data_IF_978730074855
#
_entry.id   IF_978730074855
#
_cell.length_a   1.000
_cell.length_b   1.000
_cell.length_c   1.000
_cell.angle_alpha   90.00
_cell.angle_beta   90.00
_cell.angle_gamma   90.00
#
_symmetry.space_group_name_H-M   'P 1'
#
loop_
_entity.id
_entity.type
_entity.pdbx_description
1 polymer ?
2 polymer ?
3 non-polymer ?
4 non-polymer ?
#
loop_
_entity_poly.entity_id
_entity_poly.type
_entity_poly.pdbx_seq_one_letter_code
_entity_poly.pdbx_strand_id
2 'polyribonucleotide' 'GGCCAGGUAGCUCAGUUGGUAGAGCACUGGACUGAAAAUCCAGGUGUCGGCGGUUCGAUUCCGCCCCUGGCCACC' ?
#
# COMPACT_ATOMS: atom_id res chain seq x y z
N UNK A 1 9.14 9.44 29.49
CA UNK A 1 10.44 9.25 30.14
C UNK A 1 11.56 9.90 29.33
N UNK A 2 11.32 10.04 28.03
CA UNK A 2 12.32 10.56 27.10
C UNK A 2 12.77 11.97 27.45
N UNK A 3 11.82 12.80 27.86
CA UNK A 3 12.12 14.17 28.23
C UNK A 3 13.06 14.26 29.41
N UNK A 4 12.82 13.42 30.41
CA UNK A 4 13.68 13.35 31.60
C UNK A 4 15.09 12.91 31.26
N UNK A 5 15.19 11.81 30.51
CA UNK A 5 16.47 11.27 30.08
C UNK A 5 17.25 12.31 29.28
N UNK A 6 16.53 13.02 28.40
CA UNK A 6 17.14 14.06 27.59
C UNK A 6 17.62 15.20 28.46
N UNK A 7 16.90 15.48 29.54
CA UNK A 7 17.31 16.52 30.48
C UNK A 7 18.60 16.12 31.20
N UNK A 8 18.67 14.86 31.60
CA UNK A 8 19.84 14.34 32.32
C UNK A 8 21.08 14.33 31.44
N UNK A 9 20.88 14.11 30.15
CA UNK A 9 21.99 14.04 29.20
C UNK A 9 22.28 15.40 28.59
N UNK A 10 21.51 16.40 29.01
CA UNK A 10 21.67 17.75 28.50
C UNK A 10 21.45 17.83 27.01
N UNK A 11 20.40 17.17 26.53
CA UNK A 11 20.13 17.14 25.10
C UNK A 11 18.72 17.64 24.76
N UNK A 12 18.43 17.67 23.46
CA UNK A 12 17.11 18.02 22.96
C UNK A 12 16.64 16.94 21.99
N UNK A 13 15.50 16.33 22.30
CA UNK A 13 14.92 15.32 21.42
C UNK A 13 13.60 15.83 20.82
N UNK A 14 13.27 15.36 19.62
CA UNK A 14 12.05 15.80 18.96
C UNK A 14 11.35 14.65 18.22
N UNK A 15 10.03 14.54 18.37
CA UNK A 15 9.24 13.70 17.49
C UNK A 15 9.23 14.40 16.13
N UNK A 16 9.37 13.63 15.06
CA UNK A 16 9.70 14.22 13.76
C UNK A 16 9.00 13.53 12.58
N UNK A 17 8.65 14.32 11.58
CA UNK A 17 8.23 13.78 10.29
C UNK A 17 6.79 13.35 10.20
N UNK A 18 6.55 12.29 9.43
CA UNK A 18 5.21 11.77 9.18
C UNK A 18 4.39 11.58 10.44
N UNK A 19 5.02 11.07 11.48
CA UNK A 19 4.36 10.84 12.77
C UNK A 19 3.63 12.09 13.24
N UNK A 20 4.30 13.24 13.14
CA UNK A 20 3.68 14.51 13.49
C UNK A 20 2.45 14.76 12.62
N UNK A 21 2.63 14.65 11.31
CA UNK A 21 1.53 14.86 10.37
C UNK A 21 0.31 14.04 10.73
N UNK A 22 0.52 12.72 10.85
CA UNK A 22 -0.55 11.80 11.20
C UNK A 22 -1.25 12.22 12.48
N UNK A 23 -0.50 12.75 13.43
CA UNK A 23 -1.07 13.19 14.69
C UNK A 23 -2.01 14.38 14.45
N UNK A 24 -1.53 15.35 13.69
CA UNK A 24 -2.31 16.53 13.41
C UNK A 24 -3.53 16.19 12.55
N UNK A 25 -3.42 15.11 11.79
CA UNK A 25 -4.51 14.61 10.97
C UNK A 25 -5.44 13.69 11.76
N UNK A 26 -5.12 13.51 13.03
CA UNK A 26 -5.95 12.70 13.91
C UNK A 26 -5.75 11.21 13.70
N UNK A 27 -4.63 10.84 13.10
CA UNK A 27 -4.30 9.43 12.89
C UNK A 27 -3.21 8.99 13.86
N UNK A 28 -3.51 7.96 14.65
CA UNK A 28 -2.53 7.42 15.59
C UNK A 28 -1.74 6.28 14.97
N UNK A 29 -0.43 6.34 15.10
CA UNK A 29 0.45 5.32 14.53
C UNK A 29 1.39 4.73 15.58
N UNK A 30 1.87 3.51 15.34
CA UNK A 30 2.71 2.82 16.30
C UNK A 30 4.20 3.02 16.04
N UNK A 31 4.52 3.69 14.94
CA UNK A 31 5.92 3.96 14.60
C UNK A 31 6.24 5.43 14.87
N UNK A 32 7.20 5.66 15.77
CA UNK A 32 7.53 7.03 16.17
C UNK A 32 8.99 7.36 15.89
N UNK A 33 9.21 8.39 15.07
CA UNK A 33 10.56 8.80 14.70
C UNK A 33 11.05 9.96 15.56
N UNK A 34 12.22 9.79 16.17
CA UNK A 34 12.85 10.86 16.94
C UNK A 34 14.11 11.37 16.25
N UNK A 35 14.33 12.68 16.35
CA UNK A 35 15.60 13.29 15.98
C UNK A 35 16.21 13.88 17.24
N UNK A 36 17.49 13.55 17.48
CA UNK A 36 18.17 14.02 18.68
C UNK A 36 19.32 14.95 18.33
N UNK A 37 19.34 16.12 18.96
CA UNK A 37 20.54 16.93 18.96
C UNK A 37 21.46 16.33 20.02
N UNK A 38 22.63 15.85 19.59
CA UNK A 38 23.47 15.06 20.45
C UNK A 38 23.38 13.59 20.08
N UNK A 39 23.95 12.72 20.92
CA UNK A 39 24.02 11.29 20.59
C UNK A 39 22.69 10.59 20.84
N UNK A 40 22.12 10.03 19.78
CA UNK A 40 20.83 9.36 19.84
C UNK A 40 20.95 7.94 20.38
N UNK A 41 22.06 7.29 20.04
CA UNK A 41 22.32 5.91 20.45
C UNK A 41 22.23 5.73 21.96
N UNK A 42 22.91 6.59 22.70
CA UNK A 42 22.95 6.51 24.15
C UNK A 42 21.58 6.79 24.78
N UNK A 43 20.85 7.73 24.19
CA UNK A 43 19.50 8.04 24.66
C UNK A 43 18.62 6.80 24.50
N UNK A 44 18.72 6.16 23.34
CA UNK A 44 17.97 4.95 23.05
C UNK A 44 18.34 3.82 24.02
N UNK A 45 19.63 3.67 24.27
CA UNK A 45 20.14 2.65 25.18
C UNK A 45 19.63 2.88 26.60
N UNK A 46 19.53 4.14 27.00
CA UNK A 46 19.09 4.46 28.35
C UNK A 46 17.58 4.25 28.50
N UNK A 47 16.84 4.65 27.47
CA UNK A 47 15.39 4.43 27.43
C UNK A 47 15.08 2.94 27.50
N UNK A 48 15.79 2.17 26.69
CA UNK A 48 15.63 0.72 26.65
C UNK A 48 16.00 0.08 27.98
N UNK A 49 17.11 0.54 28.56
CA UNK A 49 17.59 0.00 29.82
C UNK A 49 16.59 0.28 30.94
N UNK A 50 16.03 1.49 30.94
CA UNK A 50 15.08 1.88 31.99
C UNK A 50 13.74 1.18 31.83
N UNK A 51 13.36 0.88 30.60
CA UNK A 51 12.15 0.09 30.38
C UNK A 51 12.47 -1.40 30.43
N UNK A 52 13.75 -1.73 30.40
CA UNK A 52 14.18 -3.11 30.49
C UNK A 52 13.86 -3.90 29.23
N UNK A 53 14.13 -3.29 28.08
CA UNK A 53 13.86 -3.94 26.79
C UNK A 53 15.12 -3.94 25.92
N UNK A 54 15.10 -4.77 24.87
CA UNK A 54 16.23 -4.86 23.96
C UNK A 54 16.41 -3.57 23.15
N UNK A 55 17.63 -3.34 22.68
CA UNK A 55 17.93 -2.17 21.85
C UNK A 55 18.76 -2.60 20.64
N UNK A 56 18.53 -1.94 19.51
CA UNK A 56 19.22 -2.27 18.27
C UNK A 56 19.96 -1.06 17.72
N UNK A 57 21.23 -0.91 18.11
CA UNK A 57 22.11 0.19 17.69
C UNK A 57 22.66 0.03 16.27
N UNK A 58 22.80 1.18 15.61
CA UNK A 58 23.42 1.28 14.30
C UNK A 58 24.34 2.52 14.31
N UNK A 59 25.58 2.33 14.76
CA UNK A 59 26.59 3.38 14.96
C UNK A 59 27.00 4.10 13.69
N UNK A 60 27.13 3.37 12.58
CA UNK A 60 27.51 3.98 11.31
C UNK A 60 26.36 4.84 10.79
N UNK A 61 25.14 4.36 10.98
CA UNK A 61 23.95 5.13 10.60
C UNK A 61 23.67 6.20 11.66
N UNK A 62 24.21 5.98 12.86
CA UNK A 62 24.00 6.89 13.96
C UNK A 62 22.56 6.87 14.46
N UNK A 63 21.88 5.73 14.27
CA UNK A 63 20.49 5.59 14.69
C UNK A 63 20.32 4.34 15.54
N UNK A 64 19.21 4.26 16.28
CA UNK A 64 18.93 3.08 17.09
C UNK A 64 17.43 2.81 17.16
N UNK A 65 17.07 1.52 17.16
CA UNK A 65 15.66 1.16 17.21
C UNK A 65 15.34 0.32 18.45
N UNK A 66 14.21 0.61 19.07
CA UNK A 66 13.76 -0.21 20.21
C UNK A 66 12.25 -0.31 20.19
N UNK A 67 11.71 -1.32 20.87
CA UNK A 67 10.27 -1.54 20.85
C UNK A 67 9.69 -1.65 22.25
N UNK A 68 8.74 -0.77 22.55
CA UNK A 68 8.11 -0.76 23.87
C UNK A 68 6.60 -0.95 23.71
N UNK A 69 6.09 -2.06 24.21
CA UNK A 69 4.71 -2.44 23.95
C UNK A 69 4.53 -2.64 22.45
N UNK A 70 3.53 -2.00 21.88
CA UNK A 70 3.34 -2.03 20.43
C UNK A 70 3.98 -0.83 19.75
N UNK A 71 4.61 0.02 20.55
CA UNK A 71 5.30 1.19 20.03
C UNK A 71 6.67 0.83 19.45
N UNK A 72 6.91 1.26 18.23
CA UNK A 72 8.22 1.09 17.60
C UNK A 72 8.94 2.44 17.57
N UNK A 73 9.98 2.57 18.37
CA UNK A 73 10.71 3.83 18.50
C UNK A 73 12.01 3.82 17.72
N UNK A 74 12.18 4.83 16.87
CA UNK A 74 13.40 5.04 16.11
C UNK A 74 14.04 6.36 16.52
N UNK A 75 15.28 6.28 16.99
CA UNK A 75 16.02 7.48 17.39
C UNK A 75 17.16 7.74 16.41
N UNK A 76 17.22 8.95 15.86
CA UNK A 76 18.25 9.29 14.90
C UNK A 76 18.95 10.58 15.28
N UNK A 77 20.27 10.61 15.12
CA UNK A 77 21.03 11.83 15.34
C UNK A 77 20.75 12.82 14.22
N UNK A 78 20.59 14.09 14.58
CA UNK A 78 20.37 15.13 13.59
C UNK A 78 21.53 15.20 12.58
N UNK A 79 21.19 15.36 11.30
CA UNK A 79 22.19 15.40 10.25
C UNK A 79 21.77 16.34 9.12
N UNK A 80 22.72 17.07 8.57
CA UNK A 80 22.44 18.05 7.53
C UNK A 80 22.46 17.43 6.13
N UNK A 81 22.89 16.17 6.05
CA UNK A 81 22.97 15.48 4.77
C UNK A 81 22.53 14.02 4.89
N UNK A 82 21.91 13.51 3.85
CA UNK A 82 21.40 12.14 3.86
C UNK A 82 22.56 11.13 3.81
N UNK A 93 30.91 18.60 12.29
CA UNK A 93 30.07 19.63 12.87
C UNK A 93 28.68 19.10 13.19
N UNK A 94 28.14 19.46 14.36
CA UNK A 94 26.79 19.04 14.76
C UNK A 94 25.71 19.76 13.96
N UNK A 95 24.62 19.06 13.66
CA UNK A 95 23.55 19.64 12.86
C UNK A 95 22.34 20.02 13.71
N UNK A 96 21.82 21.22 13.47
CA UNK A 96 20.62 21.66 14.16
C UNK A 96 19.39 20.93 13.64
N UNK A 97 18.32 20.92 14.42
CA UNK A 97 17.07 20.30 14.03
C UNK A 97 16.54 20.85 12.71
N UNK A 98 16.76 22.14 12.50
CA UNK A 98 16.32 22.80 11.27
C UNK A 98 17.03 22.22 10.05
N UNK A 99 18.35 22.03 10.17
CA UNK A 99 19.15 21.46 9.09
C UNK A 99 18.71 20.03 8.78
N UNK A 100 18.20 19.33 9.79
CA UNK A 100 17.71 17.96 9.61
C UNK A 100 16.31 17.94 9.00
N UNK A 101 15.51 18.97 9.28
CA UNK A 101 14.16 19.04 8.74
C UNK A 101 14.14 19.51 7.29
N UNK A 102 15.06 20.41 6.95
CA UNK A 102 15.07 21.02 5.61
C UNK A 102 15.49 20.04 4.52
N UNK A 103 16.03 18.89 4.93
CA UNK A 103 16.49 17.88 3.98
C UNK A 103 15.38 16.89 3.63
N UNK A 104 14.18 17.14 4.16
CA UNK A 104 13.06 16.23 3.94
C UNK A 104 12.25 16.63 2.71
N UNK A 105 11.22 15.84 2.39
CA UNK A 105 10.53 15.98 1.11
C UNK A 105 9.53 17.13 1.09
N UNK A 106 8.48 17.04 1.89
CA UNK A 106 7.40 18.02 1.84
C UNK A 106 7.15 18.68 3.18
N UNK A 107 6.64 19.91 3.13
CA UNK A 107 6.45 20.75 4.32
C UNK A 107 5.62 20.07 5.40
N UNK A 108 4.59 19.35 5.00
CA UNK A 108 3.73 18.65 5.95
C UNK A 108 4.48 17.49 6.61
N UNK A 109 5.55 17.03 5.97
CA UNK A 109 6.41 16.02 6.57
C UNK A 109 7.59 16.63 7.32
N UNK A 110 7.73 17.94 7.24
CA UNK A 110 8.93 18.62 7.72
C UNK A 110 8.83 19.17 9.13
N UNK A 111 7.71 18.94 9.80
CA UNK A 111 7.51 19.52 11.13
C UNK A 111 8.04 18.66 12.28
N UNK A 112 7.96 19.19 13.49
CA UNK A 112 8.46 18.49 14.68
C UNK A 112 7.72 18.90 15.95
N UNK A 113 7.63 17.95 16.89
CA UNK A 113 7.03 18.21 18.20
C UNK A 113 8.05 17.91 19.30
N UNK A 114 8.35 18.90 20.12
CA UNK A 114 9.37 18.78 21.15
C UNK A 114 8.95 17.90 22.33
N UNK A 115 9.75 16.88 22.61
CA UNK A 115 9.55 16.03 23.78
C UNK A 115 10.44 16.49 24.94
N UNK A 116 11.16 17.59 24.74
CA UNK A 116 11.95 18.19 25.81
C UNK A 116 11.05 18.80 26.87
N UNK A 117 11.43 18.69 28.15
CA UNK A 117 10.53 19.01 29.25
C UNK A 117 10.08 20.47 29.37
N UNK A 118 10.97 21.42 29.07
CA UNK A 118 10.63 22.83 29.24
C UNK A 118 9.55 23.30 28.25
N UNK A 119 9.77 23.01 26.97
CA UNK A 119 8.86 23.41 25.91
C UNK A 119 7.84 22.33 25.52
N UNK A 120 7.76 21.27 26.32
CA UNK A 120 7.10 20.01 25.94
C UNK A 120 5.74 20.16 25.29
N UNK A 121 5.56 19.49 24.16
CA UNK A 121 4.34 19.55 23.39
C UNK A 121 4.41 20.51 22.22
N UNK A 122 5.35 21.45 22.28
CA UNK A 122 5.44 22.52 21.28
C UNK A 122 5.69 22.01 19.87
N UNK A 123 4.84 22.44 18.95
CA UNK A 123 5.01 22.14 17.53
C UNK A 123 6.04 23.08 16.91
N UNK A 124 6.99 22.51 16.18
CA UNK A 124 8.03 23.31 15.55
C UNK A 124 7.90 23.25 14.02
N UNK A 125 7.52 24.37 13.42
CA UNK A 125 7.34 24.44 11.97
C UNK A 125 8.11 25.61 11.38
N UNK A 126 9.19 25.31 10.66
CA UNK A 126 9.98 26.32 9.99
C UNK A 126 9.39 26.70 8.63
N UNK A 127 8.97 25.68 7.89
CA UNK A 127 8.69 25.82 6.46
C UNK A 127 7.21 26.03 6.13
N UNK A 128 6.38 26.18 7.15
CA UNK A 128 4.98 26.49 6.95
C UNK A 128 4.16 25.25 6.61
N UNK A 129 4.58 24.12 7.16
CA UNK A 129 3.91 22.86 6.91
C UNK A 129 2.52 22.76 7.49
N UNK A 130 2.29 23.46 8.60
CA UNK A 130 0.97 23.45 9.24
C UNK A 130 -0.06 24.16 8.37
N UNK A 131 0.37 25.26 7.75
CA UNK A 131 -0.48 26.01 6.84
C UNK A 131 -0.84 25.15 5.62
N UNK A 132 0.17 24.50 5.04
CA UNK A 132 -0.04 23.64 3.88
C UNK A 132 -0.92 22.44 4.25
N UNK A 133 -0.83 22.02 5.51
CA UNK A 133 -1.66 20.93 6.01
C UNK A 133 -3.09 21.40 6.13
N UNK A 134 -3.25 22.67 6.49
CA UNK A 134 -4.58 23.26 6.63
C UNK A 134 -5.19 23.58 5.27
N UNK A 135 -4.34 23.87 4.29
CA UNK A 135 -4.81 24.21 2.95
C UNK A 135 -4.84 23.00 2.01
N UNK A 136 -4.51 21.83 2.55
CA UNK A 136 -4.43 20.60 1.76
C UNK A 136 -3.46 20.76 0.59
N UNK A 137 -2.23 21.17 0.89
CA UNK A 137 -1.22 21.43 -0.13
C UNK A 137 0.02 20.56 0.02
N UNK A 138 0.45 19.94 -1.07
CA UNK A 138 1.72 19.22 -1.11
C UNK A 138 2.80 20.11 -1.70
N UNK A 139 3.79 20.47 -0.90
CA UNK A 139 4.79 21.44 -1.32
C UNK A 139 6.22 21.03 -0.95
N UNK A 140 7.12 21.08 -1.93
CA UNK A 140 8.52 20.77 -1.70
C UNK A 140 9.23 21.93 -1.00
N UNK A 141 10.35 21.62 -0.35
CA UNK A 141 11.09 22.63 0.39
C UNK A 141 11.99 23.49 -0.51
N UNK A 142 12.50 22.89 -1.58
CA UNK A 142 13.42 23.59 -2.48
C UNK A 142 13.23 23.14 -3.93
N UNK A 143 13.59 24.01 -4.89
CA UNK A 143 13.37 23.73 -6.33
C UNK A 143 14.03 22.44 -6.83
N UNK A 144 15.12 22.01 -6.21
CA UNK A 144 15.86 20.84 -6.68
C UNK A 144 15.40 19.56 -5.99
N UNK A 145 14.34 19.66 -5.19
CA UNK A 145 13.82 18.54 -4.41
C UNK A 145 13.58 17.27 -5.23
N UNK A 146 12.83 17.38 -6.32
CA UNK A 146 12.52 16.22 -7.15
C UNK A 146 13.75 15.71 -7.90
N UNK A 147 14.68 16.61 -8.18
CA UNK A 147 15.92 16.24 -8.86
C UNK A 147 16.84 15.48 -7.90
N UNK A 148 16.83 15.91 -6.63
CA UNK A 148 17.63 15.25 -5.60
C UNK A 148 17.20 13.81 -5.38
N UNK A 149 15.89 13.60 -5.24
CA UNK A 149 15.34 12.27 -5.04
C UNK A 149 14.10 12.07 -5.91
N UNK A 150 14.30 11.60 -7.16
CA UNK A 150 13.20 11.37 -8.11
C UNK A 150 12.09 10.48 -7.56
N UNK A 151 12.41 9.64 -6.58
CA UNK A 151 11.41 8.79 -5.94
C UNK A 151 10.28 9.63 -5.37
N UNK A 152 10.62 10.83 -4.89
CA UNK A 152 9.64 11.76 -4.34
C UNK A 152 8.51 12.05 -5.32
N UNK A 153 8.82 12.03 -6.62
CA UNK A 153 7.82 12.23 -7.66
C UNK A 153 6.62 11.32 -7.41
N UNK A 154 6.90 10.05 -7.13
CA UNK A 154 5.83 9.13 -6.77
C UNK A 154 5.23 9.51 -5.42
N UNK A 155 6.10 9.69 -4.44
CA UNK A 155 5.68 9.95 -3.06
C UNK A 155 4.64 11.05 -2.98
N UNK A 156 4.95 12.19 -3.59
CA UNK A 156 4.03 13.33 -3.61
C UNK A 156 2.64 12.87 -4.03
N UNK A 157 2.58 12.24 -5.20
CA UNK A 157 1.32 11.79 -5.75
C UNK A 157 0.60 10.92 -4.74
N UNK A 158 1.35 9.97 -4.17
CA UNK A 158 0.78 9.04 -3.20
C UNK A 158 0.09 9.81 -2.09
N UNK A 159 0.82 10.78 -1.52
CA UNK A 159 0.25 11.54 -0.42
C UNK A 159 -0.97 12.29 -0.90
N UNK A 160 -0.85 12.91 -2.07
CA UNK A 160 -1.95 13.66 -2.66
C UNK A 160 -3.13 12.72 -2.88
N UNK A 161 -2.83 11.48 -3.23
CA UNK A 161 -3.87 10.49 -3.42
C UNK A 161 -4.47 10.08 -2.10
N UNK A 162 -3.62 9.93 -1.08
CA UNK A 162 -4.07 9.43 0.21
C UNK A 162 -4.87 10.48 0.96
N UNK A 163 -4.33 11.69 1.04
CA UNK A 163 -4.92 12.72 1.88
C UNK A 163 -5.87 13.64 1.12
N UNK A 164 -6.06 13.37 -0.16
CA UNK A 164 -6.84 14.23 -1.05
C UNK A 164 -6.32 15.65 -1.00
N UNK A 165 -4.99 15.78 -1.06
CA UNK A 165 -4.36 17.09 -1.14
C UNK A 165 -4.11 17.41 -2.60
N UNK A 166 -3.59 18.61 -2.85
CA UNK A 166 -3.20 18.99 -4.20
C UNK A 166 -1.78 19.52 -4.19
N UNK A 167 -1.10 19.36 -5.32
CA UNK A 167 0.25 19.86 -5.46
C UNK A 167 0.23 21.38 -5.56
N UNK A 168 1.27 22.03 -5.03
CA UNK A 168 1.43 23.46 -5.25
C UNK A 168 1.68 23.69 -6.74
N UNK A 169 1.40 24.90 -7.21
CA UNK A 169 1.71 25.26 -8.59
C UNK A 169 3.18 24.99 -8.89
N UNK A 170 4.04 25.54 -8.05
CA UNK A 170 5.48 25.35 -8.15
C UNK A 170 5.83 23.86 -8.12
N UNK A 171 5.25 23.14 -7.17
CA UNK A 171 5.54 21.71 -7.01
C UNK A 171 5.09 20.90 -8.22
N UNK A 172 3.95 21.29 -8.80
CA UNK A 172 3.44 20.62 -9.99
C UNK A 172 4.38 20.86 -11.18
N UNK A 173 4.79 22.11 -11.36
CA UNK A 173 5.74 22.47 -12.42
C UNK A 173 7.04 21.70 -12.28
N UNK A 174 7.59 21.68 -11.07
CA UNK A 174 8.85 21.02 -10.79
C UNK A 174 8.75 19.51 -10.98
N UNK A 175 7.62 18.94 -10.61
CA UNK A 175 7.39 17.51 -10.78
C UNK A 175 7.36 17.14 -12.26
N UNK A 176 6.56 17.89 -13.02
CA UNK A 176 6.46 17.68 -14.47
C UNK A 176 7.82 17.83 -15.15
N UNK A 177 8.58 18.85 -14.74
CA UNK A 177 9.92 19.05 -15.25
C UNK A 177 10.83 17.88 -14.92
N UNK A 178 10.69 17.36 -13.71
CA UNK A 178 11.49 16.23 -13.26
C UNK A 178 11.22 14.99 -14.11
N UNK A 179 9.94 14.75 -14.40
CA UNK A 179 9.56 13.63 -15.24
C UNK A 179 10.06 13.82 -16.67
N UNK A 180 9.98 15.06 -17.17
CA UNK A 180 10.44 15.37 -18.52
C UNK A 180 11.95 15.19 -18.69
N UNK A 181 12.69 15.35 -17.61
CA UNK A 181 14.14 15.14 -17.65
C UNK A 181 14.47 13.65 -17.65
N UNK A 182 13.45 12.83 -17.45
CA UNK A 182 13.61 11.39 -17.48
C UNK A 182 14.27 10.83 -16.23
N UNK A 183 14.27 11.63 -15.16
CA UNK A 183 14.93 11.24 -13.91
C UNK A 183 14.30 9.99 -13.30
N UNK A 184 13.08 9.69 -13.72
CA UNK A 184 12.38 8.50 -13.26
C UNK A 184 13.12 7.23 -13.70
N UNK A 185 13.77 7.31 -14.87
CA UNK A 185 14.56 6.20 -15.36
C UNK A 185 15.93 6.13 -14.70
N UNK A 186 16.41 7.28 -14.22
CA UNK A 186 17.72 7.37 -13.57
C UNK A 186 17.68 6.95 -12.10
N UNK A 187 16.49 6.98 -11.50
CA UNK A 187 16.33 6.62 -10.09
C UNK A 187 16.51 5.11 -9.90
N UNK A 188 17.00 4.71 -8.71
CA UNK A 188 17.18 3.28 -8.44
C UNK A 188 15.87 2.52 -8.53
N UNK A 189 15.88 1.42 -9.28
CA UNK A 189 14.68 0.62 -9.55
C UNK A 189 13.99 0.18 -8.27
N UNK A 190 14.79 -0.21 -7.28
CA UNK A 190 14.27 -0.71 -6.03
C UNK A 190 13.41 0.26 -5.24
N UNK A 191 13.87 1.50 -5.12
CA UNK A 191 13.15 2.51 -4.37
C UNK A 191 11.82 2.87 -5.04
N UNK A 192 11.83 2.95 -6.37
CA UNK A 192 10.63 3.22 -7.14
C UNK A 192 9.61 2.10 -6.99
N UNK A 193 10.06 0.87 -7.22
CA UNK A 193 9.22 -0.30 -7.08
C UNK A 193 8.63 -0.36 -5.67
N UNK A 194 9.45 -0.07 -4.67
CA UNK A 194 9.01 -0.08 -3.28
C UNK A 194 7.96 0.99 -3.02
N UNK A 195 8.14 2.15 -3.64
CA UNK A 195 7.16 3.23 -3.52
C UNK A 195 5.83 2.82 -4.12
N UNK A 196 5.88 2.14 -5.26
CA UNK A 196 4.67 1.63 -5.91
C UNK A 196 3.97 0.59 -5.03
N UNK A 197 4.77 -0.30 -4.44
CA UNK A 197 4.28 -1.30 -3.49
C UNK A 197 3.57 -0.61 -2.33
N UNK A 198 4.14 0.48 -1.84
CA UNK A 198 3.51 1.27 -0.80
C UNK A 198 2.20 1.85 -1.27
N UNK A 199 2.18 2.27 -2.53
CA UNK A 199 1.00 2.90 -3.12
C UNK A 199 -0.17 1.93 -3.20
N UNK A 200 0.07 0.71 -3.65
CA UNK A 200 -1.02 -0.25 -3.85
C UNK A 200 -1.65 -0.72 -2.53
N UNK A 201 -1.00 -0.40 -1.41
CA UNK A 201 -1.55 -0.75 -0.10
C UNK A 201 -2.53 0.31 0.38
N UNK A 202 -2.51 1.47 -0.27
CA UNK A 202 -3.44 2.55 0.05
C UNK A 202 -4.86 2.19 -0.37
N UNK A 203 -5.84 2.71 0.38
CA UNK A 203 -7.24 2.49 0.04
C UNK A 203 -7.68 3.44 -1.07
N UNK A 204 -7.01 4.58 -1.14
CA UNK A 204 -7.26 5.60 -2.16
C UNK A 204 -6.35 5.40 -3.37
N UNK A 205 -5.69 4.25 -3.40
CA UNK A 205 -4.74 3.87 -4.44
C UNK A 205 -5.22 4.17 -5.86
N UNK A 206 -6.50 4.01 -6.12
CA UNK A 206 -7.06 4.36 -7.43
C UNK A 206 -6.86 5.84 -7.77
N UNK A 207 -7.06 6.71 -6.78
CA UNK A 207 -6.84 8.14 -6.97
C UNK A 207 -5.36 8.41 -7.29
N UNK A 208 -4.49 7.69 -6.59
CA UNK A 208 -3.06 7.75 -6.85
C UNK A 208 -2.75 7.35 -8.28
N UNK A 209 -3.42 6.29 -8.76
CA UNK A 209 -3.26 5.82 -10.12
C UNK A 209 -3.73 6.88 -11.11
N UNK A 210 -4.76 7.62 -10.74
CA UNK A 210 -5.22 8.75 -11.55
C UNK A 210 -4.14 9.81 -11.65
N UNK A 211 -3.51 10.12 -10.52
CA UNK A 211 -2.41 11.08 -10.53
C UNK A 211 -1.24 10.58 -11.37
N UNK A 212 -0.96 9.28 -11.28
CA UNK A 212 0.05 8.62 -12.09
C UNK A 212 -0.22 8.82 -13.57
N UNK A 213 -1.48 8.63 -13.97
CA UNK A 213 -1.90 8.79 -15.35
C UNK A 213 -1.76 10.24 -15.80
N UNK A 214 -2.14 11.16 -14.92
CA UNK A 214 -2.08 12.59 -15.22
C UNK A 214 -0.65 13.05 -15.46
N UNK A 215 0.27 12.60 -14.60
CA UNK A 215 1.65 13.02 -14.72
C UNK A 215 2.53 12.02 -15.48
N UNK A 216 1.89 10.96 -15.98
CA UNK A 216 2.52 10.02 -16.91
C UNK A 216 3.79 9.37 -16.36
N UNK A 217 3.76 8.98 -15.10
CA UNK A 217 4.92 8.36 -14.46
C UNK A 217 5.03 6.86 -14.76
N UNK A 218 3.90 6.22 -15.02
CA UNK A 218 3.88 4.78 -15.28
C UNK A 218 4.57 4.44 -16.60
N UNK A 219 4.46 5.33 -17.57
CA UNK A 219 5.09 5.12 -18.87
C UNK A 219 6.61 5.05 -18.75
N UNK A 220 7.16 5.75 -17.76
CA UNK A 220 8.61 5.73 -17.54
C UNK A 220 9.06 4.48 -16.79
N UNK A 221 8.30 4.10 -15.75
CA UNK A 221 8.68 2.99 -14.89
C UNK A 221 8.44 1.62 -15.55
N UNK A 222 7.24 1.42 -16.08
CA UNK A 222 6.91 0.16 -16.74
C UNK A 222 7.11 0.27 -18.24
N UNK A 223 8.07 -0.49 -18.75
CA UNK A 223 8.40 -0.46 -20.17
C UNK A 223 7.30 -1.09 -21.02
N UNK A 224 6.83 -0.33 -22.01
CA UNK A 224 5.81 -0.82 -22.93
C UNK A 224 4.40 -0.43 -22.51
N UNK A 225 4.24 -0.03 -21.25
CA UNK A 225 2.93 0.34 -20.72
C UNK A 225 2.38 1.62 -21.35
N UNK A 226 1.10 1.59 -21.71
CA UNK A 226 0.40 2.77 -22.18
C UNK A 226 -1.02 2.80 -21.62
N UNK A 227 -1.61 3.99 -21.57
CA UNK A 227 -2.96 4.16 -21.05
C UNK A 227 -4.01 4.12 -22.14
N UNK A 228 -5.15 3.50 -21.83
CA UNK A 228 -6.32 3.57 -22.71
C UNK A 228 -7.59 3.65 -21.86
N UNK A 229 -8.74 3.75 -22.52
CA UNK A 229 -10.00 3.94 -21.81
C UNK A 229 -10.53 2.63 -21.22
N UNK A 230 -10.32 1.54 -21.93
CA UNK A 230 -10.80 0.23 -21.50
C UNK A 230 -10.23 -0.15 -20.14
N UNK A 231 -8.92 0.05 -19.98
CA UNK A 231 -8.24 -0.24 -18.71
C UNK A 231 -8.79 0.63 -17.59
N UNK A 232 -9.01 1.90 -17.88
CA UNK A 232 -9.54 2.85 -16.90
C UNK A 232 -10.92 2.46 -16.39
N UNK A 233 -11.82 2.22 -17.34
CA UNK A 233 -13.18 1.79 -17.02
C UNK A 233 -13.16 0.47 -16.25
N UNK A 234 -12.23 -0.41 -16.64
CA UNK A 234 -12.04 -1.67 -15.93
C UNK A 234 -11.61 -1.42 -14.49
N UNK A 235 -10.80 -0.38 -14.29
CA UNK A 235 -10.33 -0.02 -12.96
C UNK A 235 -11.47 0.49 -12.09
N UNK A 236 -12.35 1.30 -12.67
CA UNK A 236 -13.48 1.83 -11.90
C UNK A 236 -14.53 0.74 -11.60
N UNK A 237 -14.80 -0.11 -12.58
CA UNK A 237 -15.69 -1.25 -12.36
C UNK A 237 -15.12 -2.13 -11.26
N UNK A 238 -13.80 -2.32 -11.31
CA UNK A 238 -13.09 -3.05 -10.28
C UNK A 238 -13.26 -2.38 -8.92
N UNK A 239 -13.31 -1.05 -8.91
CA UNK A 239 -13.56 -0.31 -7.68
C UNK A 239 -14.94 -0.65 -7.13
N UNK A 240 -15.94 -0.68 -8.01
CA UNK A 240 -17.29 -1.03 -7.59
C UNK A 240 -17.34 -2.42 -6.97
N UNK A 241 -16.79 -3.40 -7.69
CA UNK A 241 -16.77 -4.78 -7.23
C UNK A 241 -16.03 -4.93 -5.90
N UNK A 242 -14.88 -4.27 -5.79
CA UNK A 242 -14.07 -4.30 -4.58
C UNK A 242 -14.85 -3.70 -3.40
N UNK A 243 -15.55 -2.61 -3.66
CA UNK A 243 -16.39 -1.99 -2.62
C UNK A 243 -17.46 -2.96 -2.13
N UNK A 244 -18.19 -3.56 -3.07
CA UNK A 244 -19.25 -4.50 -2.73
C UNK A 244 -18.74 -5.70 -1.94
N UNK A 245 -17.66 -6.31 -2.44
CA UNK A 245 -17.06 -7.48 -1.81
C UNK A 245 -16.53 -7.16 -0.42
N UNK A 246 -15.87 -6.02 -0.29
CA UNK A 246 -15.34 -5.60 1.00
C UNK A 246 -16.46 -5.12 1.92
N UNK A 247 -17.66 -4.99 1.36
CA UNK A 247 -18.83 -4.62 2.15
C UNK A 247 -19.52 -5.85 2.74
N UNK A 248 -20.06 -6.70 1.87
CA UNK A 248 -20.82 -7.87 2.34
C UNK A 248 -19.93 -9.02 2.78
N UNK A 249 -18.88 -9.28 2.00
CA UNK A 249 -17.99 -10.42 2.21
C UNK A 249 -16.78 -10.12 3.08
N UNK A 250 -16.80 -8.96 3.74
CA UNK A 250 -15.62 -8.37 4.37
C UNK A 250 -14.74 -9.31 5.20
N UNK A 251 -15.32 -10.38 5.73
CA UNK A 251 -14.52 -11.38 6.43
C UNK A 251 -13.59 -12.14 5.47
N UNK A 252 -13.93 -12.12 4.18
CA UNK A 252 -13.17 -12.84 3.16
C UNK A 252 -12.12 -12.00 2.43
N UNK A 253 -11.91 -10.76 2.88
CA UNK A 253 -11.07 -9.79 2.17
C UNK A 253 -9.65 -10.26 1.87
N UNK A 254 -9.13 -9.79 0.73
CA UNK A 254 -7.73 -9.99 0.35
C UNK A 254 -7.11 -8.64 0.02
N UNK A 255 -5.87 -8.62 -0.46
CA UNK A 255 -5.26 -7.37 -0.88
C UNK A 255 -5.80 -6.97 -2.26
N UNK A 256 -6.48 -5.83 -2.29
CA UNK A 256 -7.21 -5.40 -3.48
C UNK A 256 -6.36 -4.69 -4.55
N UNK A 257 -5.36 -3.93 -4.11
CA UNK A 257 -4.53 -3.15 -5.02
C UNK A 257 -3.87 -3.97 -6.10
N UNK A 258 -3.52 -5.20 -5.75
CA UNK A 258 -2.89 -6.12 -6.70
C UNK A 258 -3.78 -6.38 -7.90
N UNK A 259 -5.09 -6.39 -7.67
CA UNK A 259 -6.06 -6.58 -8.76
C UNK A 259 -5.96 -5.41 -9.73
N UNK A 260 -5.96 -4.19 -9.20
CA UNK A 260 -5.77 -2.99 -10.01
C UNK A 260 -4.48 -3.09 -10.82
N UNK A 261 -3.42 -3.52 -10.16
CA UNK A 261 -2.13 -3.68 -10.82
C UNK A 261 -2.21 -4.68 -11.98
N UNK A 262 -2.98 -5.75 -11.77
CA UNK A 262 -3.16 -6.77 -12.80
C UNK A 262 -3.96 -6.22 -13.98
N UNK A 263 -4.95 -5.38 -13.69
CA UNK A 263 -5.73 -4.74 -14.74
C UNK A 263 -4.84 -3.81 -15.57
N UNK A 264 -3.96 -3.08 -14.89
CA UNK A 264 -3.05 -2.16 -15.56
C UNK A 264 -2.13 -2.86 -16.56
N UNK A 265 -1.53 -3.96 -16.13
CA UNK A 265 -0.56 -4.68 -16.96
C UNK A 265 -1.21 -5.77 -17.81
N UNK A 266 -2.54 -5.83 -17.77
CA UNK A 266 -3.29 -6.85 -18.50
C UNK A 266 -3.00 -6.86 -20.00
N UNK A 267 -2.81 -5.68 -20.58
CA UNK A 267 -2.55 -5.57 -22.02
C UNK A 267 -1.07 -5.69 -22.34
N UNK A 268 -0.22 -5.63 -21.31
CA UNK A 268 1.21 -5.78 -21.49
C UNK A 268 1.57 -7.21 -21.90
N UNK A 269 2.73 -7.37 -22.51
CA UNK A 269 3.20 -8.70 -22.89
C UNK A 269 3.43 -9.56 -21.66
N UNK A 270 3.30 -10.87 -21.82
CA UNK A 270 3.46 -11.79 -20.70
C UNK A 270 4.87 -11.73 -20.12
N UNK A 271 5.85 -11.47 -20.98
CA UNK A 271 7.23 -11.37 -20.55
C UNK A 271 7.44 -10.17 -19.62
N UNK A 272 7.03 -9.00 -20.09
CA UNK A 272 7.13 -7.77 -19.30
C UNK A 272 6.27 -7.82 -18.05
N UNK A 273 5.10 -8.46 -18.15
CA UNK A 273 4.22 -8.60 -17.02
C UNK A 273 4.83 -9.46 -15.94
N UNK A 274 5.33 -10.63 -16.33
CA UNK A 274 5.98 -11.55 -15.40
C UNK A 274 7.21 -10.92 -14.77
N UNK A 275 7.97 -10.17 -15.58
CA UNK A 275 9.17 -9.51 -15.08
C UNK A 275 8.84 -8.41 -14.08
N UNK A 276 7.77 -7.67 -14.35
CA UNK A 276 7.36 -6.59 -13.46
C UNK A 276 6.83 -7.16 -12.14
N UNK A 277 5.99 -8.17 -12.22
CA UNK A 277 5.48 -8.83 -11.02
C UNK A 277 6.61 -9.51 -10.27
N UNK A 278 7.68 -9.83 -10.98
CA UNK A 278 8.89 -10.36 -10.37
C UNK A 278 9.59 -9.27 -9.55
N UNK A 279 9.80 -8.12 -10.18
CA UNK A 279 10.42 -6.98 -9.52
C UNK A 279 9.59 -6.48 -8.34
N UNK A 280 8.26 -6.59 -8.47
CA UNK A 280 7.36 -6.13 -7.43
C UNK A 280 7.33 -7.04 -6.22
N UNK A 281 7.91 -8.23 -6.39
CA UNK A 281 7.86 -9.28 -5.36
C UNK A 281 6.41 -9.54 -4.95
N UNK A 282 5.56 -9.76 -5.93
CA UNK A 282 4.14 -9.98 -5.70
C UNK A 282 3.89 -11.34 -5.02
N UNK A 283 2.80 -11.45 -4.25
CA UNK A 283 2.41 -12.73 -3.65
C UNK A 283 2.13 -13.80 -4.69
N UNK A 284 2.14 -15.07 -4.27
CA UNK A 284 1.95 -16.18 -5.18
C UNK A 284 0.59 -16.14 -5.90
N UNK A 285 -0.46 -15.82 -5.14
CA UNK A 285 -1.80 -15.80 -5.71
C UNK A 285 -1.95 -14.70 -6.76
N UNK A 286 -1.12 -13.67 -6.67
CA UNK A 286 -1.10 -12.61 -7.66
C UNK A 286 -0.53 -13.12 -8.98
N UNK A 287 0.60 -13.83 -8.89
CA UNK A 287 1.22 -14.43 -10.06
C UNK A 287 0.30 -15.46 -10.72
N UNK A 288 -0.31 -16.30 -9.89
CA UNK A 288 -1.22 -17.33 -10.39
C UNK A 288 -2.45 -16.72 -11.05
N UNK A 289 -3.02 -15.70 -10.42
CA UNK A 289 -4.19 -15.01 -10.96
C UNK A 289 -3.84 -14.30 -12.27
N UNK A 290 -2.62 -13.77 -12.36
CA UNK A 290 -2.16 -13.11 -13.57
C UNK A 290 -2.02 -14.11 -14.71
N UNK A 291 -1.33 -15.23 -14.43
CA UNK A 291 -1.10 -16.26 -15.42
C UNK A 291 -2.42 -16.89 -15.88
N UNK A 292 -3.38 -16.96 -14.98
CA UNK A 292 -4.70 -17.49 -15.32
C UNK A 292 -5.49 -16.49 -16.15
N UNK A 293 -5.35 -15.21 -15.82
CA UNK A 293 -6.04 -14.14 -16.52
C UNK A 293 -5.55 -14.02 -17.96
N UNK A 294 -4.23 -14.18 -18.13
CA UNK A 294 -3.60 -13.99 -19.43
C UNK A 294 -3.99 -15.09 -20.43
N UNK A 295 -4.38 -16.25 -19.93
CA UNK A 295 -4.65 -17.38 -20.80
C UNK A 295 -6.00 -18.04 -20.59
N UNK A 296 -6.16 -18.71 -19.44
CA UNK A 296 -7.33 -19.57 -19.21
C UNK A 296 -8.60 -18.79 -18.89
N UNK A 297 -8.47 -17.50 -18.61
CA UNK A 297 -9.60 -16.67 -18.23
C UNK A 297 -10.64 -16.58 -19.34
N UNK A 298 -10.16 -16.43 -20.58
CA UNK A 298 -11.05 -16.32 -21.73
C UNK A 298 -11.91 -17.56 -21.91
N UNK A 299 -11.25 -18.71 -21.99
CA UNK A 299 -11.94 -19.98 -22.14
C UNK A 299 -12.86 -20.24 -20.95
N UNK A 300 -12.43 -19.83 -19.77
CA UNK A 300 -13.26 -19.94 -18.57
C UNK A 300 -14.55 -19.16 -18.72
N UNK A 301 -14.43 -17.92 -19.21
CA UNK A 301 -15.59 -17.07 -19.44
C UNK A 301 -16.52 -17.69 -20.48
N UNK A 302 -15.94 -18.18 -21.57
CA UNK A 302 -16.72 -18.81 -22.63
C UNK A 302 -17.43 -20.06 -22.12
N UNK A 303 -16.84 -20.72 -21.12
CA UNK A 303 -17.46 -21.88 -20.50
C UNK A 303 -18.59 -21.46 -19.55
N UNK A 304 -18.40 -20.32 -18.89
CA UNK A 304 -19.42 -19.78 -18.01
C UNK A 304 -20.64 -19.32 -18.81
N UNK A 305 -20.39 -18.91 -20.05
CA UNK A 305 -21.47 -18.54 -20.95
C UNK A 305 -22.29 -19.77 -21.34
N UNK A 306 -21.62 -20.91 -21.43
CA UNK A 306 -22.28 -22.16 -21.80
C UNK A 306 -22.86 -22.87 -20.60
N UNK A 307 -22.69 -22.28 -19.42
CA UNK A 307 -23.18 -22.88 -18.19
C UNK A 307 -24.70 -22.81 -18.11
N UNK A 308 -25.33 -23.97 -17.93
CA UNK A 308 -26.78 -24.06 -17.78
C UNK A 308 -27.15 -24.46 -16.35
N UNK A 309 -26.77 -25.67 -15.97
CA UNK A 309 -26.98 -26.15 -14.61
C UNK A 309 -26.10 -25.39 -13.62
N UNK A 310 -26.51 -25.39 -12.36
CA UNK A 310 -25.76 -24.68 -11.33
C UNK A 310 -24.49 -25.43 -10.91
N UNK A 311 -24.51 -26.75 -11.05
CA UNK A 311 -23.37 -27.57 -10.66
C UNK A 311 -22.18 -27.38 -11.60
N UNK A 312 -22.46 -27.02 -12.84
CA UNK A 312 -21.40 -26.70 -13.80
C UNK A 312 -20.69 -25.44 -13.35
N UNK A 313 -21.48 -24.44 -12.98
CA UNK A 313 -20.95 -23.19 -12.43
C UNK A 313 -20.12 -23.48 -11.19
N UNK A 314 -20.64 -24.36 -10.34
CA UNK A 314 -19.92 -24.83 -9.15
C UNK A 314 -18.54 -25.36 -9.52
N UNK A 315 -18.52 -26.42 -10.33
CA UNK A 315 -17.29 -27.06 -10.78
C UNK A 315 -16.30 -26.07 -11.40
N UNK A 316 -16.79 -25.10 -12.16
CA UNK A 316 -15.93 -24.14 -12.83
C UNK A 316 -15.39 -23.07 -11.89
N UNK A 317 -16.14 -22.77 -10.84
CA UNK A 317 -15.79 -21.68 -9.92
C UNK A 317 -14.99 -22.12 -8.70
N UNK A 318 -15.59 -23.00 -7.90
CA UNK A 318 -15.05 -23.40 -6.60
C UNK A 318 -13.53 -23.64 -6.52
N UNK A 319 -12.92 -24.30 -7.53
CA UNK A 319 -11.46 -24.44 -7.43
C UNK A 319 -10.70 -23.10 -7.50
N UNK A 320 -11.31 -22.08 -8.08
CA UNK A 320 -10.64 -20.79 -8.28
C UNK A 320 -10.50 -19.98 -7.00
N UNK A 321 -9.56 -19.04 -7.00
CA UNK A 321 -9.34 -18.14 -5.87
C UNK A 321 -10.38 -17.02 -5.89
N UNK A 322 -10.32 -16.14 -4.90
CA UNK A 322 -11.24 -15.01 -4.80
C UNK A 322 -10.96 -13.99 -5.90
N UNK A 323 -9.68 -13.72 -6.13
CA UNK A 323 -9.24 -12.73 -7.12
C UNK A 323 -9.81 -13.03 -8.50
N UNK A 324 -9.76 -14.29 -8.90
CA UNK A 324 -10.27 -14.72 -10.20
C UNK A 324 -11.77 -14.45 -10.32
N UNK A 325 -12.50 -14.69 -9.23
CA UNK A 325 -13.93 -14.43 -9.20
C UNK A 325 -14.21 -12.94 -9.34
N UNK A 326 -13.44 -12.13 -8.61
CA UNK A 326 -13.59 -10.68 -8.66
C UNK A 326 -13.31 -10.15 -10.06
N UNK A 327 -12.35 -10.78 -10.75
CA UNK A 327 -12.04 -10.42 -12.12
C UNK A 327 -13.14 -10.89 -13.08
N UNK A 328 -13.82 -11.98 -12.69
CA UNK A 328 -14.93 -12.49 -13.46
C UNK A 328 -16.15 -11.58 -13.35
N UNK A 329 -16.26 -10.89 -12.21
CA UNK A 329 -17.38 -9.99 -11.99
C UNK A 329 -17.29 -8.72 -12.84
N UNK A 330 -16.17 -8.55 -13.52
CA UNK A 330 -15.99 -7.42 -14.44
C UNK A 330 -16.90 -7.56 -15.64
N UNK A 331 -17.36 -8.78 -15.89
CA UNK A 331 -18.34 -9.05 -16.94
C UNK A 331 -19.75 -8.84 -16.41
N UNK A 332 -20.54 -8.07 -17.13
CA UNK A 332 -21.91 -7.75 -16.71
C UNK A 332 -22.79 -8.98 -16.62
N UNK A 333 -22.73 -9.83 -17.64
CA UNK A 333 -23.57 -11.01 -17.71
C UNK A 333 -23.20 -12.05 -16.65
N UNK A 334 -21.93 -12.06 -16.26
CA UNK A 334 -21.44 -13.05 -15.30
C UNK A 334 -21.60 -12.59 -13.86
N UNK A 335 -21.88 -11.30 -13.66
CA UNK A 335 -21.94 -10.70 -12.33
C UNK A 335 -22.93 -11.41 -11.40
N UNK A 336 -24.21 -11.37 -11.76
CA UNK A 336 -25.26 -11.98 -10.95
C UNK A 336 -25.04 -13.48 -10.76
N UNK A 337 -24.37 -14.10 -11.71
CA UNK A 337 -24.06 -15.53 -11.62
C UNK A 337 -23.02 -15.80 -10.55
N UNK A 338 -21.93 -15.03 -10.59
CA UNK A 338 -20.87 -15.13 -9.58
C UNK A 338 -21.43 -14.82 -8.19
N UNK A 339 -22.24 -13.76 -8.10
CA UNK A 339 -22.88 -13.38 -6.84
C UNK A 339 -23.75 -14.53 -6.32
N UNK A 340 -24.57 -15.08 -7.20
CA UNK A 340 -25.43 -16.21 -6.85
C UNK A 340 -24.61 -17.39 -6.35
N UNK A 341 -23.43 -17.59 -6.93
CA UNK A 341 -22.51 -18.62 -6.45
C UNK A 341 -22.00 -18.28 -5.06
N UNK A 342 -21.80 -16.99 -4.81
CA UNK A 342 -21.19 -16.55 -3.56
C UNK A 342 -22.14 -16.65 -2.38
N UNK A 343 -23.22 -15.87 -2.40
CA UNK A 343 -24.08 -15.78 -1.21
C UNK A 343 -25.14 -16.88 -1.13
N UNK A 344 -25.17 -17.78 -2.12
CA UNK A 344 -26.15 -18.87 -2.09
C UNK A 344 -25.56 -20.26 -2.35
N UNK A 345 -25.08 -20.46 -3.58
CA UNK A 345 -24.78 -21.80 -4.11
C UNK A 345 -23.82 -22.64 -3.27
N UNK A 346 -22.73 -22.04 -2.82
CA UNK A 346 -21.67 -22.82 -2.18
C UNK A 346 -21.94 -23.07 -0.69
N UNK A 347 -23.09 -22.63 -0.22
CA UNK A 347 -23.49 -22.86 1.17
C UNK A 347 -24.57 -23.93 1.26
N UNK A 348 -24.25 -25.03 1.94
CA UNK A 348 -25.16 -26.16 2.11
C UNK A 348 -24.50 -27.22 3.01
N UNK A 349 -25.32 -28.11 3.57
CA UNK A 349 -24.82 -29.15 4.48
C UNK A 349 -25.79 -30.32 4.56
N UNK A 350 -25.42 -31.33 5.34
CA UNK A 350 -26.24 -32.53 5.50
C UNK A 350 -26.24 -33.03 6.94
N UNK A 351 -27.37 -33.61 7.39
CA UNK A 351 -27.51 -34.11 8.76
C UNK A 351 -26.73 -35.40 9.02
N UNK A 352 -26.93 -36.00 10.18
CA UNK A 352 -26.16 -37.18 10.58
C UNK A 352 -26.54 -38.45 9.85
N UNK A 353 -27.77 -38.93 10.10
CA UNK A 353 -28.23 -40.21 9.55
C UNK A 353 -28.07 -40.30 8.04
N UNK A 354 -28.36 -39.22 7.34
CA UNK A 354 -28.24 -39.18 5.88
C UNK A 354 -26.79 -39.46 5.47
N UNK A 355 -25.86 -38.65 5.98
CA UNK A 355 -24.45 -38.83 5.70
C UNK A 355 -23.98 -40.24 6.04
N UNK A 356 -24.46 -40.75 7.17
CA UNK A 356 -24.15 -42.11 7.60
C UNK A 356 -24.61 -43.13 6.55
N UNK A 357 -25.76 -42.88 5.94
CA UNK A 357 -26.25 -43.75 4.88
C UNK A 357 -25.43 -43.57 3.60
N UNK A 358 -24.88 -42.37 3.42
CA UNK A 358 -24.07 -42.07 2.24
C UNK A 358 -22.73 -42.77 2.32
N UNK A 359 -22.21 -42.95 3.53
CA UNK A 359 -20.96 -43.64 3.75
C UNK A 359 -21.14 -45.15 3.74
N UNK A 360 -22.39 -45.59 3.87
CA UNK A 360 -22.75 -47.00 3.91
C UNK A 360 -21.97 -47.75 4.98
N UNK A 365 -13.21 -44.43 0.04
CA UNK A 365 -12.15 -43.84 -0.76
C UNK A 365 -12.58 -42.58 -1.47
N UNK A 366 -12.23 -42.47 -2.75
CA UNK A 366 -12.58 -41.31 -3.55
C UNK A 366 -14.04 -41.41 -4.01
N UNK A 367 -14.58 -42.62 -4.01
CA UNK A 367 -15.95 -42.87 -4.43
C UNK A 367 -16.93 -42.18 -3.49
N UNK A 368 -16.51 -41.98 -2.24
CA UNK A 368 -17.31 -41.24 -1.27
C UNK A 368 -17.43 -39.79 -1.73
N UNK A 369 -16.30 -39.23 -2.17
CA UNK A 369 -16.27 -37.87 -2.69
C UNK A 369 -17.13 -37.72 -3.93
N UNK A 370 -16.97 -38.66 -4.87
CA UNK A 370 -17.76 -38.67 -6.08
C UNK A 370 -19.26 -38.73 -5.76
N UNK A 371 -19.62 -39.58 -4.81
CA UNK A 371 -21.01 -39.74 -4.41
C UNK A 371 -21.54 -38.45 -3.81
N UNK A 372 -20.76 -37.83 -2.94
CA UNK A 372 -21.12 -36.55 -2.35
C UNK A 372 -21.35 -35.50 -3.43
N UNK A 373 -20.50 -35.52 -4.46
CA UNK A 373 -20.67 -34.62 -5.60
C UNK A 373 -22.00 -34.89 -6.33
N UNK A 374 -22.32 -36.17 -6.51
CA UNK A 374 -23.58 -36.56 -7.14
C UNK A 374 -24.77 -36.06 -6.33
N UNK A 375 -24.64 -36.11 -5.01
CA UNK A 375 -25.70 -35.66 -4.11
C UNK A 375 -25.86 -34.15 -4.16
N UNK A 376 -24.74 -33.44 -4.25
CA UNK A 376 -24.77 -31.98 -4.34
C UNK A 376 -25.40 -31.53 -5.66
N UNK A 377 -25.01 -32.17 -6.76
CA UNK A 377 -25.58 -31.83 -8.06
C UNK A 377 -27.05 -32.29 -8.14
N UNK A 378 -27.41 -33.23 -7.26
CA UNK A 378 -28.81 -33.65 -7.16
C UNK A 378 -29.62 -32.62 -6.38
N UNK A 379 -28.99 -31.99 -5.39
CA UNK A 379 -29.64 -30.97 -4.59
C UNK A 379 -29.82 -29.67 -5.36
N UNK A 380 -28.75 -29.21 -6.01
CA UNK A 380 -28.79 -27.98 -6.79
C UNK A 380 -29.87 -28.01 -7.88
N UNK A 381 -29.68 -28.90 -8.86
CA UNK A 381 -30.60 -28.99 -9.98
C UNK A 381 -31.81 -29.86 -9.66
X LIG C 1 4.86 5.92 5.51
X LIG C 1 4.96 5.53 6.97
X LIG C 1 6.03 5.28 4.73
X LIG C 1 3.51 5.42 4.94
X LIG C 1 6.13 8.36 5.92
X LIG C 1 5.89 9.82 5.59
X LIG C 1 6.24 8.20 7.44
X LIG C 1 4.94 7.51 5.39
X LIG C 1 8.88 7.06 6.20
X LIG C 1 8.15 6.19 7.29
X LIG C 1 9.84 6.11 5.36
X LIG C 1 7.68 7.82 5.07
X LIG C 1 9.78 8.18 6.90
X LIG C 1 9.19 9.36 7.30
X LIG C 1 10.19 10.46 7.20
X LIG C 1 11.14 10.12 6.36
X LIG C 1 9.48 11.84 6.66
X LIG C 1 9.99 13.03 7.44
X LIG C 1 9.77 11.95 5.48
X LIG C 1 9.98 13.43 5.13
X LIG C 1 11.16 11.17 5.33
X LIG C 1 11.27 10.63 4.13
X LIG C 1 10.88 9.44 3.58
X LIG C 1 11.28 9.48 2.31
X LIG C 1 11.91 10.68 2.09
X LIG C 1 12.53 11.28 0.98
X LIG C 1 12.60 10.64 -0.29
X LIG C 1 13.08 12.48 0.98
X LIG C 1 13.06 13.18 2.16
X LIG C 1 12.46 12.63 3.29
X LIG C 1 11.90 11.40 3.24
X LIG D 1 6.27 5.49 8.47
#
# INVERSE_FOLDING_TARGET
MVGQIAKEMGLRAYIVGGVVRDILLGKEVWDVDFVVEGNAIELAKELARRHGVNVHPFPEFGTAHLKIGKLKLEFATARRETYPRPGAYPKVEPASLKEDLIRRDFTINAMAISVNLEDYGTLIDYFGGLRDLKDKVIRVLHPVSFIEDPVRILRALRFAGRLNFKLSRSTEKLLKQAVNLGLLKEAPRGRLINEIKLALREDRFLEILELYRKYRVLEEIIEGFQWNEKVLQKLYALRKVVDWHALEFSEERIDYGWLYLLILISNLDYERGKHFLEEMSAPSWVRETYKFMKFKLGSLKEELKKAKENYEVYRLLKPLHTSVLLLLMLEEELKEKIKLYLEKLRKVKLPKEKIEELKKQGLKGKELGERIEELKREIMNKIKLAAALEHHHHHH
APC PG O1G O2G O3G PB O1B O2B O3B PA O1A O2A C3A O5' C5' C4' O4' C3' O3' C2' O2' C1' N9 C8 N7 C5 C6 N6 N1 C2 N3 C4
MG MG
#
